data_IF_676477916236
#
_entry.id   IF_676477916236
#
_cell.length_a   1.000
_cell.length_b   1.000
_cell.length_c   1.000
_cell.angle_alpha   90.00
_cell.angle_beta   90.00
_cell.angle_gamma   90.00
#
_symmetry.space_group_name_H-M   'P 1'
#
loop_
_entity.id
_entity.type
_entity.pdbx_description
1 polymer ?
#
# COMPACT_ATOMS: atom_id res chain seq x y z
N UNK A 1 12.64 -28.81 0.96
CA UNK A 1 11.77 -28.47 2.13
C UNK A 1 10.55 -29.12 2.00
N UNK A 2 10.25 -29.93 3.39
CA UNK A 2 9.06 -30.72 3.33
C UNK A 2 7.78 -29.08 4.17
N UNK A 3 6.64 -28.76 3.46
CA UNK A 3 5.11 -28.33 4.04
C UNK A 3 4.69 -29.48 5.06
N UNK A 4 4.05 -29.41 5.80
CA UNK A 4 3.22 -29.86 6.88
C UNK A 4 1.68 -28.99 7.14
N UNK A 5 0.73 -29.72 7.13
CA UNK A 5 -0.47 -28.89 7.44
C UNK A 5 -0.64 -29.70 8.73
N UNK A 6 -0.55 -28.24 9.80
CA UNK A 6 -0.71 -28.91 11.26
C UNK A 6 -1.15 -28.05 12.30
N UNK A 7 -1.50 -28.00 13.72
CA UNK A 7 -1.70 -27.15 14.54
C UNK A 7 -0.58 -26.39 14.68
N UNK A 8 -0.61 -25.31 15.07
CA UNK A 8 -0.15 -24.11 15.70
C UNK A 8 -0.78 -23.40 16.49
N UNK A 9 -0.20 -22.86 18.17
CA UNK A 9 -0.55 -21.93 18.50
C UNK A 9 0.00 -20.57 18.16
N UNK A 10 -0.96 -19.27 17.69
CA UNK A 10 -0.45 -18.38 17.15
C UNK A 10 -0.41 -17.42 18.42
N UNK A 11 0.73 -16.76 19.25
CA UNK A 11 0.81 -16.03 19.89
C UNK A 11 0.08 -15.05 19.54
N UNK A 12 0.10 -14.10 21.00
CA UNK A 12 -0.52 -12.51 20.81
C UNK A 12 1.10 -11.90 20.79
N UNK A 13 1.36 -11.30 19.75
CA UNK A 13 2.21 -10.16 19.47
C UNK A 13 1.87 -8.97 19.99
N UNK A 14 0.78 -8.69 20.51
CA UNK A 14 0.04 -7.28 21.19
C UNK A 14 0.00 -6.73 20.22
N UNK A 15 -0.74 -5.18 20.92
CA UNK A 15 -1.11 -4.15 19.90
C UNK A 15 -0.72 -2.88 20.23
N UNK A 16 -0.01 -1.59 19.41
CA UNK A 16 0.40 -0.28 19.62
C UNK A 16 -0.45 0.06 20.64
N UNK A 17 0.24 0.25 21.99
CA UNK A 17 -0.31 1.30 23.14
C UNK A 17 -0.92 2.89 22.58
N UNK A 18 0.18 3.44 21.66
CA UNK A 18 0.10 4.54 20.83
C UNK A 18 0.51 5.00 19.64
N UNK A 19 -0.39 5.88 18.56
CA UNK A 19 -0.77 6.10 17.43
C UNK A 19 0.74 7.12 17.28
N UNK A 20 1.87 6.49 15.91
CA UNK A 20 3.14 7.45 16.07
C UNK A 20 2.47 8.71 15.24
N UNK A 21 3.07 10.09 15.26
CA UNK A 21 3.40 10.75 15.17
C UNK A 21 4.38 11.67 14.40
N UNK A 22 4.38 11.94 13.30
CA UNK A 22 5.27 12.33 12.41
C UNK A 22 5.38 13.79 12.54
N UNK A 23 6.80 13.89 13.03
CA UNK A 23 6.82 15.87 13.63
C UNK A 23 6.59 16.40 12.45
N UNK A 24 6.79 17.54 12.33
CA UNK A 24 6.71 19.14 11.68
C UNK A 24 8.32 19.24 10.39
N UNK A 25 9.37 18.72 10.81
CA UNK A 25 10.21 18.60 10.49
C UNK A 25 10.69 17.17 9.67
N UNK A 26 9.97 16.53 9.83
CA UNK A 26 9.66 15.29 8.96
C UNK A 26 9.15 16.20 7.33
N UNK A 27 8.26 16.52 7.50
CA UNK A 27 7.62 17.18 6.33
C UNK A 27 8.67 18.65 5.77
N UNK A 28 9.27 18.88 6.41
CA UNK A 28 10.25 20.19 6.00
C UNK A 28 11.48 19.23 4.88
N UNK A 29 11.85 18.04 5.77
CA UNK A 29 12.84 17.30 5.14
C UNK A 29 12.19 16.88 3.89
N UNK A 30 10.70 16.39 3.93
CA UNK A 30 10.47 16.39 2.53
C UNK A 30 10.30 17.28 1.28
N UNK A 31 9.94 18.20 2.14
CA UNK A 31 10.43 19.31 1.38
C UNK A 31 11.13 19.77 0.52
N UNK A 32 12.13 19.35 1.17
CA UNK A 32 13.84 19.87 1.02
C UNK A 32 14.15 18.72 0.29
N UNK A 33 13.62 17.31 0.05
CA UNK A 33 14.76 16.28 -0.88
C UNK A 33 13.69 16.76 -1.93
N UNK A 34 12.35 17.06 -2.10
CA UNK A 34 11.60 17.72 -3.33
C UNK A 34 12.22 18.65 -4.36
N UNK A 35 12.66 19.84 -3.05
CA UNK A 35 13.37 20.67 -4.07
C UNK A 35 15.28 20.56 -4.85
N UNK A 36 15.39 19.10 -3.89
CA UNK A 36 16.80 18.97 -4.50
C UNK A 36 16.64 17.87 -6.12
N UNK A 37 15.49 17.24 -5.94
CA UNK A 37 15.22 16.20 -7.18
C UNK A 37 14.54 17.65 -8.73
N UNK A 38 13.58 18.74 -8.08
CA UNK A 38 13.60 19.89 -8.86
C UNK A 38 14.82 20.49 -9.14
N UNK A 39 15.69 20.89 -8.18
CA UNK A 39 16.80 21.40 -9.29
C UNK A 39 17.81 20.31 -10.02
N UNK A 40 17.70 19.25 -9.67
CA UNK A 40 18.22 18.08 -10.59
C UNK A 40 17.55 18.15 -12.15
N UNK A 41 15.96 18.28 -12.09
CA UNK A 41 15.43 18.15 -13.12
C UNK A 41 14.62 19.55 -13.98
N UNK A 42 15.59 20.66 -13.63
CA UNK A 42 15.49 22.03 -13.83
C UNK A 42 14.33 22.45 -13.33
N UNK A 43 13.69 21.97 -12.59
CA UNK A 43 12.06 22.51 -12.66
C UNK A 43 12.30 23.83 -11.36
N UNK A 44 11.78 25.01 -11.62
CA UNK A 44 10.79 26.26 -10.43
C UNK A 44 10.03 25.72 -9.83
N UNK A 45 8.80 25.03 -10.37
CA UNK A 45 7.74 24.88 -9.33
C UNK A 45 7.29 23.36 -9.71
N UNK A 46 7.01 22.84 -8.39
CA UNK A 46 6.18 21.68 -8.66
C UNK A 46 4.51 21.86 -8.06
N UNK A 47 3.63 21.47 -8.79
CA UNK A 47 2.01 21.29 -8.48
C UNK A 47 2.12 19.70 -8.10
N UNK A 48 1.12 19.93 -6.73
CA UNK A 48 0.66 18.31 -6.60
C UNK A 48 -0.73 18.41 -6.28
N UNK A 49 -1.54 17.94 -7.14
CA UNK A 49 -2.87 17.90 -7.18
C UNK A 49 -3.20 16.51 -6.53
N UNK A 50 -4.17 16.97 -5.30
CA UNK A 50 -4.86 15.79 -4.82
C UNK A 50 -6.36 15.80 -4.37
N UNK A 51 -6.98 14.73 -4.42
CA UNK A 51 -8.62 14.63 -4.53
C UNK A 51 -8.91 13.27 -3.45
N UNK A 52 -9.74 13.32 -3.23
CA UNK A 52 -10.22 12.03 -2.03
C UNK A 52 -9.53 10.45 -2.39
N UNK A 53 -9.48 9.95 -3.35
CA UNK A 53 -8.71 9.17 -3.92
C UNK A 53 -7.49 9.31 -4.18
N UNK A 54 -7.12 10.16 -4.62
CA UNK A 54 -5.42 10.40 -5.10
C UNK A 54 -4.65 11.49 -4.55
N UNK A 55 -4.83 11.63 -2.92
CA UNK A 55 -3.78 12.54 -2.02
C UNK A 55 -2.71 12.21 -1.54
N UNK A 56 -2.09 11.14 -2.18
CA UNK A 56 -1.12 10.55 -0.92
C UNK A 56 0.42 11.46 -1.22
N UNK A 57 0.79 11.93 -2.22
CA UNK A 57 1.23 12.64 -2.59
C UNK A 57 1.46 14.25 -1.57
N UNK A 58 0.36 14.48 -1.95
CA UNK A 58 -0.29 15.94 -0.67
C UNK A 58 0.01 15.76 0.62
N UNK A 59 -0.42 14.27 0.75
CA UNK A 59 -0.09 14.10 2.08
C UNK A 59 1.20 13.89 2.92
N UNK A 60 1.96 13.09 2.00
CA UNK A 60 3.27 12.85 2.36
C UNK A 60 4.29 14.00 2.51
N UNK A 61 3.82 14.79 1.49
CA UNK A 61 4.84 16.40 1.66
C UNK A 61 4.05 17.39 2.73
N UNK A 62 3.04 17.25 3.40
CA UNK A 62 2.65 18.20 4.01
C UNK A 62 1.52 18.19 5.16
N UNK A 63 0.84 16.67 5.47
CA UNK A 63 0.46 16.31 6.05
C UNK A 63 -1.23 16.35 6.55
N UNK A 64 -1.49 17.10 4.97
CA UNK A 64 -2.71 17.55 4.73
C UNK A 64 -4.16 16.41 3.77
N UNK A 65 -4.84 16.25 4.46
CA UNK A 65 -5.45 14.88 3.24
C UNK A 65 -6.57 15.56 2.78
N UNK A 66 -6.81 15.58 1.00
CA UNK A 66 -8.20 16.26 0.53
C UNK A 66 -9.68 15.03 1.21
N UNK A 67 -10.61 15.65 1.88
CA UNK A 67 -11.69 14.27 2.23
C UNK A 67 -12.64 14.44 1.34
N UNK A 68 -13.27 15.43 0.47
CA UNK A 68 -14.03 15.10 -0.31
C UNK A 68 -14.09 16.54 -1.12
N UNK A 69 -13.41 17.52 -1.03
CA UNK A 69 -12.68 18.73 -2.10
C UNK A 69 -11.66 18.23 -2.26
N UNK A 70 -10.52 19.09 -3.89
CA UNK A 70 -9.79 19.09 -4.17
C UNK A 70 -8.69 20.04 -3.38
N UNK A 71 -7.51 19.76 -3.75
CA UNK A 71 -6.53 20.62 -3.26
C UNK A 71 -5.31 20.51 -4.29
N UNK A 72 -4.86 21.81 -4.64
CA UNK A 72 -3.68 21.89 -4.93
C UNK A 72 -2.38 22.69 -3.88
N UNK A 73 -1.21 22.25 -3.93
CA UNK A 73 0.27 22.35 -3.63
C UNK A 73 0.94 22.49 -3.96
N UNK A 74 1.01 23.66 -4.02
CA UNK A 74 2.36 24.58 -4.69
C UNK A 74 3.43 24.10 -4.27
N UNK A 75 4.77 24.10 -4.62
CA UNK A 75 6.10 24.15 -3.74
C UNK A 75 7.16 24.91 -5.23
N UNK A 76 7.61 25.92 -4.50
CA UNK A 76 8.79 26.78 -5.63
C UNK A 76 9.91 26.21 -4.47
N UNK A 77 11.01 26.89 -5.61
CA UNK A 77 12.45 26.51 -5.36
C UNK A 77 12.90 26.83 -3.57
N UNK A 78 12.20 27.84 -3.01
CA UNK A 78 12.49 28.70 -1.75
C UNK A 78 11.11 29.27 -0.96
N UNK A 79 11.33 29.39 0.27
CA UNK A 79 9.50 30.26 0.82
C UNK A 79 8.62 28.65 1.38
N UNK A 80 7.63 29.40 1.74
CA UNK A 80 6.33 28.59 1.91
C UNK A 80 5.63 27.56 0.79
N UNK A 81 5.41 26.55 0.95
CA UNK A 81 4.76 26.13 -0.25
C UNK A 81 3.21 26.82 -0.26
N UNK A 82 2.30 26.80 -1.35
CA UNK A 82 1.05 27.23 -1.30
C UNK A 82 0.13 26.10 -1.17
N UNK A 83 -1.31 26.16 -0.43
CA UNK A 83 -2.06 25.19 -0.43
C UNK A 83 -2.95 25.77 -0.98
N UNK A 84 -3.85 25.38 -2.05
CA UNK A 84 -5.02 26.10 -2.61
C UNK A 84 -6.03 25.00 -2.14
N UNK A 85 -6.62 25.27 -1.70
CA UNK A 85 -8.28 24.82 -0.90
C UNK A 85 -9.92 25.33 -1.50
N UNK A 86 -10.27 24.72 -1.16
CA UNK A 86 -12.06 24.61 -1.09
C UNK A 86 -12.51 25.30 0.21
N UNK A 87 -13.92 25.59 0.57
CA UNK A 87 -14.09 26.11 1.55
C UNK A 87 -14.03 25.05 2.53
N UNK A 88 -14.08 23.99 2.87
CA UNK A 88 -14.40 23.04 3.91
C UNK A 88 -12.51 22.43 4.17
N UNK A 89 -11.92 22.53 3.13
CA UNK A 89 -10.56 22.31 3.00
C UNK A 89 -9.66 23.64 3.78
N UNK A 90 -10.18 24.40 3.81
CA UNK A 90 -9.31 25.41 4.77
C UNK A 90 -9.30 25.62 5.51
N UNK A 91 -10.24 25.09 6.59
CA UNK A 91 -10.22 25.03 7.92
C UNK A 91 -9.65 23.92 8.61
N UNK A 92 -9.56 23.37 7.47
CA UNK A 92 -9.14 21.15 7.90
C UNK A 92 -7.44 21.94 8.33
N UNK A 93 -7.04 22.16 7.05
CA UNK A 93 -5.65 22.52 6.76
C UNK A 93 -4.85 23.25 7.70
N UNK A 94 -5.14 23.77 8.57
CA UNK A 94 -4.82 23.82 10.39
C UNK A 94 -3.99 22.63 10.75
N UNK A 95 -4.96 21.92 10.82
CA UNK A 95 -4.05 20.44 11.41
C UNK A 95 -2.54 20.02 10.61
N UNK A 96 -2.62 20.66 9.66
CA UNK A 96 -1.50 20.23 8.87
C UNK A 96 0.07 20.33 9.46
N UNK A 97 0.69 19.53 10.02
CA UNK A 97 2.30 19.82 10.65
C UNK A 97 2.73 20.86 9.90
N UNK A 98 3.22 20.69 8.24
CA UNK A 98 3.67 21.78 7.84
C UNK A 98 3.04 22.82 7.57
N UNK A 99 4.19 24.50 8.00
CA UNK A 99 3.37 25.27 7.86
C UNK A 99 3.52 25.88 6.16
N UNK A 100 2.35 26.32 5.40
CA UNK A 100 2.18 26.60 4.07
C UNK A 100 1.27 27.84 4.20
N UNK A 101 1.46 28.42 3.23
CA UNK A 101 0.33 29.93 2.73
C UNK A 101 -0.98 29.12 2.13
N UNK A 102 -2.10 29.29 3.11
CA UNK A 102 -3.12 28.34 2.90
C UNK A 102 -4.19 29.68 1.56
N UNK A 103 -4.39 29.24 0.39
CA UNK A 103 -5.13 30.33 -0.23
C UNK A 103 -6.45 29.17 -0.75
N UNK A 104 -7.80 30.78 -0.78
CA UNK A 104 -8.44 30.31 -0.84
C UNK A 104 -9.25 30.22 -2.42
N UNK A 105 -9.01 28.99 -3.05
CA UNK A 105 -9.75 28.87 -4.51
C UNK A 105 -10.86 28.50 -4.51
N UNK A 106 -11.94 28.95 -4.28
CA UNK A 106 -13.22 28.53 -4.68
C UNK A 106 -14.04 27.34 -5.39
N UNK A 107 -12.69 27.33 -6.66
CA UNK A 107 -13.36 26.40 -7.53
C UNK A 107 -13.18 24.87 -7.26
N UNK A 108 -12.20 24.55 -6.05
CA UNK A 108 -12.21 23.29 -5.57
C UNK A 108 -12.93 23.23 -4.45
N UNK A 109 -13.88 24.19 -3.99
CA UNK A 109 -15.12 24.05 -3.20
C UNK A 109 -15.92 22.90 -3.96
N UNK A 110 -17.41 22.48 -2.99
CA UNK A 110 -18.22 21.41 -3.35
C UNK A 110 -19.13 22.21 -4.84
N UNK A 111 -19.58 21.64 -5.39
CA UNK A 111 -20.37 22.04 -6.57
C UNK A 111 -21.54 22.84 -5.72
N UNK A 112 -22.27 24.13 -6.43
CA UNK A 112 -23.43 24.66 -6.27
C UNK A 112 -23.14 25.63 -4.49
N UNK A 113 -21.79 25.19 -4.12
CA UNK A 113 -21.60 26.36 -3.40
C UNK A 113 -21.22 27.69 -3.47
N UNK A 114 -21.35 29.18 -3.18
CA UNK A 114 -20.77 30.22 -3.78
C UNK A 114 -19.39 29.98 -4.27
N UNK A 115 -19.37 30.77 -5.56
CA UNK A 115 -17.72 30.85 -5.87
C UNK A 115 -17.24 32.00 -6.76
N UNK A 116 -18.48 33.07 -6.29
CA UNK A 116 -18.42 34.49 -7.21
C UNK A 116 -17.33 35.07 -6.66
N UNK A 117 -16.53 34.52 -5.08
CA UNK A 117 -15.47 35.61 -4.28
C UNK A 117 -14.18 35.02 -4.33
N UNK A 118 -13.44 35.26 -3.78
CA UNK A 118 -11.84 35.15 -3.98
C UNK A 118 -10.75 34.71 -5.41
N UNK A 119 -10.07 34.30 -5.08
CA UNK A 119 -9.17 34.56 -6.58
C UNK A 119 -9.40 33.64 -8.14
N UNK A 120 -9.18 33.83 -8.56
CA UNK A 120 -8.99 32.65 -9.72
C UNK A 120 -7.42 32.17 -9.89
N UNK A 121 -7.51 30.84 -10.55
CA UNK A 121 -6.56 30.60 -10.80
C UNK A 121 -5.31 30.83 -11.16
N UNK A 122 -5.15 31.86 -12.14
CA UNK A 122 -3.93 32.56 -12.56
C UNK A 122 -3.96 33.29 -11.91
N UNK A 123 -4.42 34.13 -10.71
CA UNK A 123 -3.58 35.01 -9.91
C UNK A 123 -3.31 34.29 -8.93
N UNK A 124 -3.64 32.84 -8.74
CA UNK A 124 -3.13 32.23 -7.40
C UNK A 124 -1.68 31.85 -7.44
N UNK A 125 -1.85 30.72 -9.23
CA UNK A 125 -0.40 30.64 -9.69
C UNK A 125 0.71 31.79 -9.58
N UNK A 126 -0.04 33.19 -10.27
CA UNK A 126 0.90 34.34 -10.15
C UNK A 126 1.09 34.83 -8.91
N UNK A 127 0.39 34.85 -7.86
CA UNK A 127 1.23 34.87 -6.43
C UNK A 127 2.12 34.28 -5.90
N UNK A 128 1.86 32.59 -6.34
CA UNK A 128 2.45 32.02 -5.78
C UNK A 128 4.31 32.09 -6.63
N UNK A 129 4.37 33.05 -7.64
CA UNK A 129 5.44 33.17 -8.50
C UNK A 129 5.53 32.75 -9.58
N UNK A 130 4.44 31.69 -10.17
CA UNK A 130 4.73 31.35 -11.77
C UNK A 130 4.77 32.66 -12.68
N UNK A 131 4.87 31.85 -13.89
CA UNK A 131 5.57 32.77 -14.80
C UNK A 131 5.58 32.42 -16.28
N UNK A 132 5.81 33.04 -17.23
CA UNK A 132 5.96 32.87 -18.62
C UNK A 132 7.41 32.32 -18.69
N UNK A 133 8.47 32.09 -17.91
CA UNK A 133 9.52 31.88 -17.76
C UNK A 133 9.53 30.65 -16.60
N UNK A 134 8.87 30.09 -16.42
CA UNK A 134 8.64 28.99 -15.29
C UNK A 134 8.55 27.57 -15.50
N UNK A 135 9.51 26.75 -15.37
CA UNK A 135 9.83 25.17 -15.44
C UNK A 135 8.86 24.30 -14.42
N UNK A 136 7.40 23.89 -15.15
CA UNK A 136 6.39 23.28 -14.31
C UNK A 136 6.35 22.39 -13.89
N UNK A 137 6.64 21.30 -13.29
CA UNK A 137 6.29 19.72 -13.01
C UNK A 137 4.71 19.70 -12.77
N UNK A 138 4.42 18.98 -12.95
CA UNK A 138 2.76 18.31 -11.94
C UNK A 138 3.36 17.15 -11.83
N UNK A 139 2.07 16.96 -10.72
CA UNK A 139 2.29 15.18 -10.55
C UNK A 139 0.27 15.27 -9.82
N UNK A 140 0.19 13.93 -9.80
CA UNK A 140 -0.99 13.42 -9.08
C UNK A 140 -0.72 12.08 -8.68
N UNK A 141 -1.14 10.74 -9.54
CA UNK A 141 -1.02 9.95 -9.06
C UNK A 141 -0.70 8.73 -9.75
N UNK A 142 0.27 9.04 -11.33
CA UNK A 142 0.60 8.34 -11.53
C UNK A 142 1.95 8.82 -13.07
N UNK A 143 2.27 7.91 -13.60
CA UNK A 143 3.17 8.69 -14.75
C UNK A 143 3.19 7.34 -15.54
N UNK A 144 3.64 7.47 -16.78
CA UNK A 144 3.59 6.73 -18.42
C UNK A 144 5.24 6.93 -18.58
N UNK A 145 4.98 5.36 -19.40
CA UNK A 145 6.27 4.88 -19.63
C UNK A 145 6.37 5.21 -21.70
N UNK A 146 7.33 5.21 -21.91
CA UNK A 146 7.53 5.28 -23.86
C UNK A 146 7.29 4.08 -24.28
N UNK A 147 6.58 3.16 -23.29
CA UNK A 147 5.70 1.75 -24.07
C UNK A 147 4.32 2.06 -24.32
N UNK A 148 3.83 3.24 -23.42
CA UNK A 148 2.46 3.43 -23.58
C UNK A 148 2.02 4.85 -24.60
N UNK A 149 3.12 5.94 -24.58
CA UNK A 149 2.68 6.92 -25.13
C UNK A 149 4.57 7.66 -25.87
N UNK A 150 4.48 8.43 -26.88
CA UNK A 150 5.66 8.87 -27.69
C UNK A 150 6.46 9.84 -26.82
N UNK A 151 5.67 10.38 -25.87
CA UNK A 151 6.43 11.79 -24.91
C UNK A 151 5.08 11.77 -23.96
N UNK A 152 5.90 10.73 -22.63
CA UNK A 152 4.83 10.72 -21.78
C UNK A 152 5.10 11.48 -20.38
N UNK A 153 6.04 12.61 -20.40
CA UNK A 153 6.94 13.57 -20.17
C UNK A 153 5.56 14.59 -20.52
N UNK A 154 4.76 14.54 -21.23
CA UNK A 154 3.44 15.75 -21.35
C UNK A 154 2.20 15.08 -21.55
N UNK A 155 1.82 13.83 -20.79
CA UNK A 155 0.63 12.98 -20.82
C UNK A 155 -0.08 13.08 -19.25
N UNK A 156 -0.94 13.35 -18.84
CA UNK A 156 -1.31 13.84 -17.51
C UNK A 156 -2.86 13.38 -17.33
N UNK A 157 -2.68 12.60 -16.14
CA UNK A 157 -4.05 11.64 -15.11
C UNK A 157 -4.72 13.21 -14.44
N UNK A 158 -4.26 14.35 -13.79
CA UNK A 158 -5.26 15.33 -13.72
C UNK A 158 -5.88 16.05 -14.28
N UNK A 159 -6.67 16.71 -13.62
CA UNK A 159 -7.36 17.83 -14.07
C UNK A 159 -7.35 18.64 -15.72
N UNK A 160 -7.77 18.76 -16.85
CA UNK A 160 -7.11 19.38 -17.83
C UNK A 160 -7.58 20.39 -17.83
N UNK A 161 -8.61 20.98 -17.32
CA UNK A 161 -8.53 22.48 -16.97
C UNK A 161 -7.16 23.56 -15.71
N UNK A 162 -6.73 22.49 -15.58
CA UNK A 162 -5.44 23.15 -14.88
C UNK A 162 -4.06 22.82 -15.41
N UNK A 163 -4.05 21.99 -16.04
CA UNK A 163 -2.93 21.73 -17.28
C UNK A 163 -3.14 22.52 -18.44
N UNK A 164 -4.19 23.25 -18.91
CA UNK A 164 -4.67 23.98 -20.01
C UNK A 164 -3.92 25.14 -19.43
N UNK A 165 -4.27 25.30 -17.97
CA UNK A 165 -4.29 26.71 -17.62
C UNK A 165 -2.89 27.43 -17.00
N UNK A 166 -2.03 26.23 -16.86
CA UNK A 166 -0.80 26.11 -16.94
C UNK A 166 0.18 26.73 -17.73
N UNK A 167 -0.08 25.63 -19.26
CA UNK A 167 0.19 25.80 -20.47
C UNK A 167 0.15 26.90 -21.01
N UNK A 168 -1.22 27.87 -20.76
CA UNK A 168 -1.59 29.11 -21.30
C UNK A 168 -0.62 30.29 -20.49
N UNK A 169 -0.40 29.61 -18.97
CA UNK A 169 0.60 31.08 -18.55
C UNK A 169 1.74 30.68 -18.37
N UNK A 170 2.73 29.24 -19.01
CA UNK A 170 3.78 29.55 -19.25
C UNK A 170 3.96 29.90 -20.45
N UNK A 171 3.02 30.15 -21.63
CA UNK A 171 3.11 30.05 -23.21
C UNK A 171 3.74 28.98 -23.76
N UNK A 172 4.61 27.91 -23.21
CA UNK A 172 4.91 27.08 -24.15
C UNK A 172 4.67 25.68 -23.33
N UNK A 173 3.78 24.89 -23.98
CA UNK A 173 3.41 23.34 -23.19
C UNK A 173 4.58 22.73 -22.92
N UNK A 174 5.91 22.65 -23.58
CA UNK A 174 6.81 21.87 -22.94
C UNK A 174 7.87 22.42 -22.12
N UNK A 175 7.26 23.45 -21.23
CA UNK A 175 7.90 23.90 -19.76
C UNK A 175 7.19 23.17 -18.67
N UNK A 176 4.98 22.79 -19.31
CA UNK A 176 4.95 21.32 -18.44
C UNK A 176 4.79 20.25 -17.88
N UNK A 177 5.50 19.89 -17.26
CA UNK A 177 5.82 18.04 -17.48
C UNK A 177 5.11 17.38 -16.21
N UNK A 178 4.82 15.79 -16.50
CA UNK A 178 4.49 15.03 -15.69
C UNK A 178 5.34 14.96 -14.90
N UNK A 179 5.44 14.74 -13.54
CA UNK A 179 6.57 14.44 -12.51
C UNK A 179 6.12 13.60 -11.39
N UNK A 180 5.17 12.85 -11.47
CA UNK A 180 4.91 11.37 -10.58
C UNK A 180 5.87 11.14 -10.25
N UNK A 181 6.63 10.47 -11.05
CA UNK A 181 8.06 9.21 -10.85
C UNK A 181 8.87 10.28 -9.50
N UNK A 182 8.97 11.67 -9.36
CA UNK A 182 9.79 12.32 -8.23
C UNK A 182 9.36 11.66 -6.76
N UNK A 183 7.57 10.89 -7.13
CA UNK A 183 7.48 10.36 -5.92
C UNK A 183 7.65 8.85 -5.65
N UNK A 184 7.10 8.16 -7.22
CA UNK A 184 6.79 7.05 -6.90
C UNK A 184 7.69 5.84 -7.55
N UNK A 185 8.53 6.60 -8.51
CA UNK A 185 9.92 6.30 -9.56
C UNK A 185 10.47 4.72 -8.24
N UNK A 186 10.34 3.47 -8.63
CA UNK A 186 10.41 2.65 -7.78
C UNK A 186 11.52 2.00 -7.66
N UNK A 187 12.67 2.96 -7.99
CA UNK A 187 14.18 3.25 -7.47
C UNK A 187 14.59 3.99 -6.16
N UNK A 188 13.90 4.89 -6.80
CA UNK A 188 14.68 6.14 -5.73
C UNK A 188 13.47 7.27 -5.51
N UNK A 189 11.69 6.98 -5.86
CA UNK A 189 11.27 7.84 -5.65
C UNK A 189 10.79 8.60 -4.00
N UNK A 190 10.59 9.78 -3.38
CA UNK A 190 10.71 9.67 -2.62
C UNK A 190 9.78 9.23 -1.29
N UNK A 191 8.65 8.58 -2.15
CA UNK A 191 7.77 7.82 -1.16
C UNK A 191 8.12 6.09 -1.40
N UNK A 192 9.36 6.07 -1.88
CA UNK A 192 9.71 3.92 -1.73
C UNK A 192 10.85 4.52 -0.68
N UNK A 193 11.37 5.10 -0.47
CA UNK A 193 12.34 5.39 1.20
C UNK A 193 11.69 6.24 2.18
N UNK A 194 11.17 5.34 3.35
CA UNK A 194 10.56 6.02 4.63
C UNK A 194 11.27 6.28 5.47
N UNK A 195 11.36 7.21 6.23
CA UNK A 195 11.86 7.44 7.66
C UNK A 195 10.97 6.32 8.91
N UNK A 196 11.87 6.25 9.51
CA UNK A 196 11.77 5.43 11.08
C UNK A 196 10.41 5.52 11.48
N UNK A 197 10.03 6.93 11.32
CA UNK A 197 9.04 7.15 12.01
C UNK A 197 7.60 6.91 11.12
N UNK A 198 7.25 6.91 9.59
CA UNK A 198 7.02 6.61 8.48
C UNK A 198 6.63 5.10 8.46
N UNK A 199 7.81 4.51 8.96
CA UNK A 199 8.01 2.98 8.94
C UNK A 199 7.02 2.48 10.60
N UNK A 200 7.10 3.21 11.36
CA UNK A 200 6.68 3.12 12.88
C UNK A 200 4.52 2.71 12.77
N UNK A 201 4.32 4.15 11.40
CA UNK A 201 3.04 4.42 11.18
C UNK A 201 2.53 3.24 10.45
N UNK A 202 3.44 2.36 9.08
CA UNK A 202 3.04 1.44 8.85
C UNK A 202 2.37 0.12 9.78
N UNK A 203 3.72 -0.17 10.01
CA UNK A 203 3.65 -1.24 11.62
C UNK A 203 2.13 -1.06 12.38
N UNK A 204 2.00 0.21 12.76
CA UNK A 204 1.09 -0.03 13.45
C UNK A 204 -0.63 0.24 12.67
N UNK A 205 -0.47 0.63 11.00
CA UNK A 205 -1.61 0.62 10.65
C UNK A 205 -1.91 -1.47 10.52
N UNK A 206 -0.77 -1.76 10.00
CA UNK A 206 -0.69 -3.34 9.85
C UNK A 206 -0.75 -4.53 11.06
N UNK A 207 -0.96 -4.06 12.55
CA UNK A 207 -1.69 -4.32 13.26
C UNK A 207 -2.65 -4.54 13.64
N UNK A 208 -3.68 -3.61 13.38
CA UNK A 208 -5.09 -3.03 13.07
C UNK A 208 -5.81 -4.16 12.07
N UNK A 209 -4.52 -4.02 11.03
CA UNK A 209 -5.25 -4.78 9.85
C UNK A 209 -5.43 -6.57 9.95
N UNK A 210 -3.95 -6.92 10.49
CA UNK A 210 -3.70 -8.23 10.71
C UNK A 210 -4.65 -8.72 11.72
N UNK A 211 -4.58 -7.40 12.67
CA UNK A 211 -5.54 -8.47 14.18
C UNK A 211 -7.00 -8.53 14.05
N UNK A 212 -7.44 -7.38 13.04
CA UNK A 212 -8.78 -7.80 12.59
C UNK A 212 -8.95 -8.76 11.34
N UNK A 213 -8.35 -9.39 10.63
CA UNK A 213 -7.97 -10.30 9.90
C UNK A 213 -7.98 -11.67 10.73
N UNK A 214 -7.07 -11.68 11.57
CA UNK A 214 -6.78 -12.69 12.75
C UNK A 214 -8.65 -12.73 13.35
N UNK A 215 -8.99 -11.79 14.23
CA UNK A 215 -10.46 -11.75 14.58
C UNK A 215 -11.55 -12.64 13.87
N UNK A 216 -11.49 -12.40 12.42
CA UNK A 216 -12.71 -12.83 11.73
C UNK A 216 -12.39 -14.46 11.38
N UNK A 217 -10.76 -14.73 11.23
CA UNK A 217 -10.30 -16.41 11.18
C UNK A 217 -10.78 -17.31 12.00
N UNK A 218 -10.74 -16.68 13.15
CA UNK A 218 -10.94 -17.18 14.87
C UNK A 218 -12.36 -17.49 15.06
N UNK A 219 -13.16 -16.80 14.48
CA UNK A 219 -14.90 -16.28 15.20
C UNK A 219 -15.64 -16.19 13.70
N UNK A 220 -15.54 -16.04 12.46
CA UNK A 220 -16.30 -16.51 11.56
C UNK A 220 -17.15 -17.71 11.78
N UNK A 221 -17.98 -18.25 11.08
CA UNK A 221 -18.83 -19.08 11.08
C UNK A 221 -20.01 -19.01 10.32
N UNK A 222 -20.29 -20.32 9.36
CA UNK A 222 -21.34 -20.78 8.65
C UNK A 222 -22.57 -20.16 9.26
N UNK A 223 -23.17 -19.69 8.71
CA UNK A 223 -24.60 -18.91 8.56
C UNK A 223 -24.55 -17.44 9.03
N UNK A 224 -23.29 -16.57 9.16
CA UNK A 224 -23.29 -15.33 9.05
C UNK A 224 -23.29 -14.72 7.99
N UNK A 225 -23.65 -13.47 7.74
CA UNK A 225 -23.53 -12.71 6.59
C UNK A 225 -22.31 -12.06 6.39
N UNK A 226 -21.87 -11.86 5.36
CA UNK A 226 -20.56 -11.32 4.72
C UNK A 226 -20.16 -9.79 5.64
N UNK A 227 -21.26 -8.87 5.59
CA UNK A 227 -21.24 -8.03 6.23
C UNK A 227 -21.38 -8.27 7.97
N UNK A 228 -22.18 -9.03 8.96
CA UNK A 228 -21.30 -9.43 10.00
C UNK A 228 -20.18 -10.24 10.46
N UNK A 229 -19.95 -11.03 9.14
CA UNK A 229 -18.69 -11.17 9.51
C UNK A 229 -17.58 -10.13 9.28
N UNK A 230 -17.86 -9.19 8.54
CA UNK A 230 -17.10 -7.95 8.36
C UNK A 230 -16.80 -6.85 9.87
N UNK A 231 -18.00 -7.39 10.65
CA UNK A 231 -17.76 -6.67 11.91
C UNK A 231 -16.81 -7.17 12.98
N UNK A 232 -16.50 -8.30 12.51
CA UNK A 232 -14.86 -8.92 13.61
C UNK A 232 -13.97 -8.58 13.44
N UNK A 233 -13.81 -7.49 12.05
CA UNK A 233 -12.33 -7.03 11.80
C UNK A 233 -12.67 -5.80 13.09
N UNK A 234 -13.22 -5.63 13.15
CA UNK A 234 -13.12 -4.21 14.46
C UNK A 234 -12.42 -3.14 14.18
N UNK A 235 -13.15 -2.41 12.69
CA UNK A 235 -12.54 -1.58 12.10
C UNK A 235 -12.72 -0.28 12.98
N UNK A 236 -11.48 0.47 13.36
CA UNK A 236 -11.59 1.34 14.21
C UNK A 236 -11.43 3.03 13.67
N UNK A 237 -11.68 3.13 12.45
CA UNK A 237 -11.77 4.52 11.85
C UNK A 237 -10.76 5.31 11.43
N UNK A 238 -9.73 4.40 11.34
CA UNK A 238 -8.17 4.86 10.72
C UNK A 238 -8.44 5.06 8.92
N UNK A 239 -7.52 5.81 8.62
CA UNK A 239 -8.19 5.79 6.62
C UNK A 239 -8.00 4.78 5.75
N UNK A 240 -8.31 4.39 5.26
CA UNK A 240 -8.34 2.99 4.68
C UNK A 240 -7.54 3.39 3.29
N UNK A 241 -7.13 2.71 2.78
CA UNK A 241 -5.74 2.62 1.35
C UNK A 241 -6.70 1.81 0.07
N UNK A 242 -7.54 1.16 0.66
CA UNK A 242 -8.56 0.56 -0.18
C UNK A 242 -9.97 0.18 0.44
N UNK A 243 -11.06 0.03 0.01
CA UNK A 243 -12.09 -0.58 0.47
C UNK A 243 -11.94 -1.89 0.90
N UNK A 244 -12.77 -2.22 2.16
CA UNK A 244 -12.93 -3.39 2.80
C UNK A 244 -13.42 -4.54 1.80
N UNK A 245 -12.76 -5.32 1.52
CA UNK A 245 -13.19 -6.52 1.22
C UNK A 245 -13.51 -7.92 1.87
N UNK A 246 -14.12 -8.24 1.22
CA UNK A 246 -14.72 -9.52 2.15
C UNK A 246 -16.01 -10.51 1.14
N UNK A 247 -16.21 -11.16 0.81
CA UNK A 247 -16.75 -12.11 0.29
C UNK A 247 -17.11 -13.77 -0.06
N UNK A 248 -17.73 -14.18 -0.47
CA UNK A 248 -17.83 -16.15 -0.25
C UNK A 248 -18.92 -16.46 -1.21
N UNK A 249 -18.51 -17.83 -1.76
CA UNK A 249 -18.97 -18.25 -2.61
C UNK A 249 -18.75 -17.51 -4.02
N UNK A 250 -19.24 -17.52 -5.23
CA UNK A 250 -18.52 -17.34 -6.24
C UNK A 250 -17.91 -15.63 -6.17
N UNK A 251 -18.25 -15.17 -5.65
CA UNK A 251 -17.73 -13.25 -5.86
C UNK A 251 -16.27 -13.38 -4.85
N UNK A 252 -16.12 -14.56 -4.21
CA UNK A 252 -14.55 -14.43 -3.58
C UNK A 252 -13.68 -14.71 -4.69
N UNK A 253 -13.85 -15.07 -5.55
CA UNK A 253 -12.90 -15.53 -6.74
C UNK A 253 -12.19 -14.18 -7.41
N UNK A 254 -13.46 -13.09 -7.36
CA UNK A 254 -12.92 -11.79 -7.61
C UNK A 254 -11.92 -10.90 -7.05
N UNK A 255 -12.24 -11.34 -5.40
CA UNK A 255 -10.93 -10.68 -4.71
C UNK A 255 -11.75 -9.10 -4.47
N UNK A 256 -12.05 -8.50 -5.26
CA UNK A 256 -12.65 -6.49 -4.85
C UNK A 256 -13.79 -6.70 -4.33
N UNK A 257 -14.55 -7.58 -4.29
CA UNK A 257 -16.01 -7.34 -4.18
C UNK A 257 -16.00 -6.57 -2.30
N UNK A 258 -17.13 -5.45 -2.91
CA UNK A 258 -17.27 -5.07 -0.91
C UNK A 258 -18.21 -6.75 0.17
N UNK A 259 -18.06 -6.36 1.03
CA UNK A 259 -19.13 -7.27 1.86
C UNK A 259 -21.06 -6.58 1.49
N UNK A 260 -21.34 -8.13 1.33
CA UNK A 260 -23.09 -7.77 1.21
C UNK A 260 -23.63 -8.79 2.23
N UNK A 261 -25.15 -9.02 1.62
CA UNK A 261 -26.04 -9.91 2.96
C UNK A 261 -25.75 -11.17 2.51
N UNK A 262 -25.23 -11.72 1.64
CA UNK A 262 -25.32 -13.21 1.54
C UNK A 262 -24.03 -13.91 3.04
N UNK A 263 -24.90 -14.96 2.40
CA UNK A 263 -24.12 -15.83 3.95
C UNK A 263 -23.50 -16.74 3.71
N UNK A 264 -22.52 -16.93 4.31
CA UNK A 264 -21.55 -17.70 4.53
C UNK A 264 -21.93 -19.63 4.84
N UNK A 265 -21.37 -20.22 4.29
CA UNK A 265 -21.74 -21.39 4.07
C UNK A 265 -20.33 -22.70 3.69
N UNK A 266 -20.82 -23.67 4.33
CA UNK A 266 -19.32 -24.51 4.07
C UNK A 266 -19.13 -25.02 3.23
N UNK A 267 -18.31 -25.78 2.17
CA UNK A 267 -17.95 -25.93 0.74
C UNK A 267 -17.66 -24.84 0.16
N UNK A 268 -17.60 -23.63 0.26
CA UNK A 268 -17.80 -22.43 -0.35
C UNK A 268 -16.11 -21.49 -0.31
N UNK A 269 -15.86 -20.83 -1.40
CA UNK A 269 -14.57 -20.44 -1.12
C UNK A 269 -14.77 -18.95 -0.90
N UNK A 270 -14.00 -17.88 0.29
CA UNK A 270 -13.77 -17.40 1.18
C UNK A 270 -12.00 -16.40 0.49
N UNK A 271 -12.80 -15.21 0.36
CA UNK A 271 -11.49 -14.19 0.30
C UNK A 271 -11.54 -12.63 1.42
N UNK A 272 -11.02 -12.57 2.23
CA UNK A 272 -11.02 -11.29 2.91
C UNK A 272 -9.59 -10.38 2.77
N UNK A 273 -9.63 -8.75 2.47
CA UNK A 273 -8.48 -7.84 2.89
C UNK A 273 -9.19 -6.89 3.71
N UNK A 274 -7.90 -6.36 4.36
CA UNK A 274 -8.54 -4.94 5.24
C UNK A 274 -7.21 -4.06 4.96
N UNK A 275 -7.27 -2.93 4.69
CA UNK A 275 -6.23 -1.96 4.19
C UNK A 275 -6.33 -0.96 4.68
N UNK A 276 -5.41 -0.46 5.73
CA UNK A 276 -5.38 0.79 5.85
C UNK A 276 -3.83 1.67 5.47
N UNK A 277 -3.97 3.20 5.64
CA UNK A 277 -2.61 3.57 5.15
C UNK A 277 -1.69 2.78 5.93
N UNK A 278 -0.72 2.57 4.74
CA UNK A 278 0.56 2.11 5.18
C UNK A 278 0.47 0.56 5.59
N UNK A 279 -0.74 -0.12 5.88
CA UNK A 279 -0.92 -1.64 5.68
C UNK A 279 -2.39 -2.78 5.36
N UNK A 280 -1.95 -3.40 4.97
CA UNK A 280 -2.93 -4.44 4.61
C UNK A 280 -2.52 -5.75 4.84
N UNK A 281 -3.47 -6.57 4.90
CA UNK A 281 -3.15 -8.09 4.95
C UNK A 281 -4.66 -8.27 4.15
N UNK A 282 -4.51 -9.83 3.38
CA UNK A 282 -5.46 -10.49 2.81
C UNK A 282 -4.62 -12.13 2.91
N UNK A 283 -6.28 -12.78 3.16
CA UNK A 283 -6.17 -14.47 3.79
C UNK A 283 -7.34 -14.76 2.57
N UNK A 284 -7.31 -15.93 1.45
CA UNK A 284 -8.16 -15.87 0.88
C UNK A 284 -8.23 -18.00 0.86
N UNK A 285 -9.17 -18.59 0.86
CA UNK A 285 -8.82 -19.82 0.70
C UNK A 285 -10.64 -20.79 0.88
N UNK A 286 -11.09 -21.68 1.06
CA UNK A 286 -11.94 -22.54 1.53
C UNK A 286 -12.82 -22.45 2.79
N UNK A 287 -13.84 -22.02 2.58
CA UNK A 287 -14.56 -22.24 4.62
C UNK A 287 -15.32 -23.54 4.51
N UNK A 288 -14.26 -24.35 5.12
CA UNK A 288 -14.37 -26.05 5.38
C UNK A 288 -13.45 -26.15 6.19
N UNK A 289 -13.46 -27.13 7.47
CA UNK A 289 -12.63 -27.34 8.41
C UNK A 289 -11.91 -28.60 7.71
N UNK A 290 -12.41 -29.66 6.86
CA UNK A 290 -10.86 -30.56 6.44
C UNK A 290 -11.48 -30.50 5.06
N UNK A 291 -10.65 -31.69 4.13
CA UNK A 291 -10.77 -32.04 2.98
C UNK A 291 -11.87 -32.95 2.40
N UNK A 292 -12.51 -33.11 3.28
CA UNK A 292 -13.92 -33.74 3.07
C UNK A 292 -15.09 -33.31 2.84
N UNK A 293 -15.19 -31.75 3.28
CA UNK A 293 -16.11 -31.13 3.06
C UNK A 293 -15.91 -30.07 1.62
N UNK A 294 -15.13 -30.19 1.02
CA UNK A 294 -14.49 -29.70 -0.36
C UNK A 294 -15.37 -29.79 -1.56
N UNK A 295 -15.72 -29.30 -2.30
CA UNK A 295 -16.35 -29.70 -3.74
C UNK A 295 -15.34 -30.72 -4.00
N UNK A 296 -16.19 -31.75 -5.28
CA UNK A 296 -15.93 -32.46 -5.97
C UNK A 296 -15.15 -32.52 -6.59
N UNK A 297 -14.09 -33.00 -6.96
CA UNK A 297 -12.45 -32.78 -8.06
C UNK A 297 -11.65 -31.49 -7.77
N UNK A 298 -11.83 -31.01 -6.51
CA UNK A 298 -10.65 -30.15 -5.71
C UNK A 298 -10.75 -30.49 -3.89
N UNK A 299 -10.70 -32.06 -3.87
CA UNK A 299 -10.25 -32.45 -2.84
C UNK A 299 -9.06 -32.75 -2.63
N UNK A 300 -8.17 -32.03 -3.44
CA UNK A 300 -6.66 -32.65 -3.73
C UNK A 300 -5.82 -31.19 -3.13
N UNK A 301 -6.91 -29.92 -3.00
CA UNK A 301 -6.62 -28.46 -3.45
C UNK A 301 -5.34 -28.20 -1.95
N UNK A 302 -5.17 -28.74 -0.87
CA UNK A 302 -4.15 -28.89 -0.19
C UNK A 302 -2.85 -28.76 -1.26
N UNK A 303 -2.69 -30.18 -1.93
CA UNK A 303 -1.64 -30.64 -2.20
C UNK A 303 -1.51 -30.01 -3.85
N UNK A 304 -1.96 -29.75 -4.37
CA UNK A 304 -2.48 -29.38 -5.63
C UNK A 304 -1.76 -27.65 -5.81
N UNK A 305 -2.29 -26.88 -4.74
CA UNK A 305 -1.98 -25.20 -4.78
C UNK A 305 -1.50 -24.93 -3.71
N UNK A 306 -1.97 -25.35 -2.36
CA UNK A 306 -2.16 -24.70 -0.96
C UNK A 306 -0.31 -24.94 -0.49
N UNK A 307 0.02 -25.85 -0.74
CA UNK A 307 1.57 -26.27 -0.34
C UNK A 307 2.63 -25.90 -1.64
N UNK A 308 2.11 -26.02 -2.74
CA UNK A 308 3.13 -25.69 -3.84
C UNK A 308 3.26 -23.72 -3.47
N UNK A 309 2.28 -23.21 -3.13
CA UNK A 309 1.93 -21.43 -3.03
C UNK A 309 2.86 -21.35 -1.63
N UNK A 310 2.38 -22.13 -0.70
CA UNK A 310 3.46 -21.95 0.44
C UNK A 310 4.54 -22.18 0.73
N UNK A 311 4.92 -22.77 -0.84
CA UNK A 311 6.35 -22.77 -0.86
C UNK A 311 7.26 -21.56 -1.73
N UNK A 312 6.12 -21.23 -2.34
CA UNK A 312 6.63 -19.84 -3.44
C UNK A 312 7.10 -18.85 -2.27
N UNK A 313 6.07 -18.48 -1.02
CA UNK A 313 6.11 -17.50 -0.43
C UNK A 313 7.39 -17.63 0.57
N UNK A 314 7.46 -18.91 1.06
CA UNK A 314 9.54 -19.29 1.70
C UNK A 314 9.59 -18.89 1.15
N UNK A 315 9.95 -19.27 -0.10
CA UNK A 315 11.23 -18.62 -0.97
C UNK A 315 11.29 -17.21 -1.02
N UNK A 316 9.98 -16.47 -1.02
CA UNK A 316 9.84 -14.88 -1.04
C UNK A 316 10.67 -14.40 -0.18
N UNK A 317 9.96 -15.18 1.13
CA UNK A 317 10.28 -14.26 2.68
C UNK A 317 11.81 -14.83 2.88
N UNK A 318 12.39 -15.99 2.49
CA UNK A 318 13.72 -16.61 2.61
C UNK A 318 14.64 -15.26 1.76
N UNK A 319 14.58 -15.10 0.39
CA UNK A 319 15.21 -14.66 -0.55
C UNK A 319 15.56 -13.32 -0.84
N UNK A 320 14.05 -12.24 -0.44
CA UNK A 320 14.08 -10.82 -0.27
C UNK A 320 15.24 -10.61 0.30
N UNK A 321 16.08 -8.96 0.40
CA UNK A 321 16.86 -9.02 1.34
C UNK A 321 17.88 -7.18 0.50
N UNK A 322 18.03 -6.54 1.53
CA UNK A 322 18.97 -5.30 0.87
C UNK A 322 19.66 -5.67 -0.46
N UNK A 323 19.79 -5.08 -1.36
CA UNK A 323 21.06 -5.39 -2.35
C UNK A 323 20.52 -6.36 -3.56
N UNK A 324 19.19 -7.40 -2.69
CA UNK A 324 18.67 -8.20 -4.09
C UNK A 324 17.67 -7.79 -5.24
N UNK A 325 18.47 -8.06 -6.66
CA UNK A 325 17.43 -7.75 -7.25
C UNK A 325 16.31 -8.23 -7.38
N UNK A 326 15.50 -7.35 -7.75
CA UNK A 326 13.38 -7.65 -7.82
C UNK A 326 13.36 -8.59 -8.92
N UNK A 327 14.00 -8.75 -10.15
CA UNK A 327 13.74 -10.02 -11.01
C UNK A 327 13.86 -11.32 -10.55
N UNK A 328 14.79 -11.47 -8.99
CA UNK A 328 15.05 -12.66 -8.48
C UNK A 328 14.11 -13.22 -7.85
N UNK A 329 12.90 -12.07 -7.21
CA UNK A 329 11.75 -12.81 -6.80
C UNK A 329 10.42 -13.42 -7.85
N UNK A 330 10.79 -12.35 -8.78
CA UNK A 330 9.23 -12.86 -9.64
C UNK A 330 10.11 -14.10 -10.20
N UNK A 331 11.50 -14.21 -10.93
CA UNK A 331 11.73 -15.67 -11.31
C UNK A 331 11.19 -17.01 -10.15
N UNK A 332 12.04 -16.50 -8.80
CA UNK A 332 11.55 -17.66 -7.89
C UNK A 332 10.22 -17.77 -7.42
N UNK A 333 9.33 -16.96 -8.37
CA UNK A 333 7.75 -17.31 -7.89
C UNK A 333 7.74 -17.97 -9.24
N UNK A 334 7.78 -17.59 -10.40
CA UNK A 334 7.51 -17.86 -11.48
C UNK A 334 8.16 -19.64 -11.43
N UNK A 335 9.30 -19.93 -10.95
CA UNK A 335 9.73 -21.09 -11.09
C UNK A 335 9.26 -22.02 -9.91
N UNK A 336 8.35 -22.02 -9.05
CA UNK A 336 7.17 -22.35 -7.87
C UNK A 336 6.19 -22.10 -8.58
N UNK A 337 5.48 -21.89 -8.90
CA UNK A 337 3.98 -21.54 -9.52
C UNK A 337 3.97 -20.75 -10.66
N UNK A 338 4.49 -21.04 -11.28
CA UNK A 338 4.85 -20.20 -12.84
C UNK A 338 3.59 -20.75 -13.84
N UNK A 339 3.27 -21.89 -13.64
CA UNK A 339 2.38 -22.98 -14.48
C UNK A 339 0.74 -22.28 -14.84
N UNK A 340 0.03 -22.22 -16.04
CA UNK A 340 -0.57 -21.35 -15.96
C UNK A 340 -1.98 -22.13 -15.45
N UNK A 341 -1.99 -23.41 -14.61
CA UNK A 341 -3.02 -23.68 -13.75
C UNK A 341 -3.26 -22.73 -12.66
N UNK A 342 -2.03 -22.11 -11.98
CA UNK A 342 -2.10 -21.15 -10.80
C UNK A 342 -2.22 -20.08 -11.58
N UNK A 343 -1.92 -19.49 -12.77
CA UNK A 343 -2.89 -18.05 -13.34
C UNK A 343 -1.89 -16.74 -12.47
N UNK A 344 -1.01 -16.60 -11.83
CA UNK A 344 -0.21 -15.78 -11.58
C UNK A 344 -0.25 -14.84 -12.49
N UNK A 345 -0.60 -13.88 -12.70
CA UNK A 345 -0.98 -12.20 -13.57
C UNK A 345 0.24 -11.40 -13.28
N UNK A 346 -0.43 -11.11 -11.56
CA UNK A 346 0.35 -9.82 -10.63
C UNK A 346 1.67 -9.80 -10.94
N UNK A 347 2.46 -8.69 -10.50
CA UNK A 347 3.56 -8.47 -9.83
C UNK A 347 3.58 -8.99 -8.52
N UNK A 348 4.78 -10.17 -8.37
CA UNK A 348 4.39 -10.96 -6.98
C UNK A 348 5.51 -10.16 -6.07
N UNK A 349 4.28 -9.18 -5.38
CA UNK A 349 4.77 -8.34 -4.13
C UNK A 349 5.45 -6.63 -4.89
N UNK A 350 4.64 -5.53 -4.09
CA UNK A 350 4.80 -4.09 -4.43
C UNK A 350 5.11 -3.27 -3.19
N UNK A 351 5.26 -2.04 -3.68
CA UNK A 351 5.61 -1.37 -2.81
C UNK A 351 4.45 -0.77 -1.75
N UNK A 352 4.41 -0.09 -0.55
CA UNK A 352 3.08 -0.10 0.07
C UNK A 352 3.80 1.59 0.83
N UNK A 353 2.56 2.33 1.09
CA UNK A 353 2.84 3.52 1.29
C UNK A 353 0.71 4.08 2.10
N UNK A 354 0.86 5.60 1.77
CA UNK A 354 -0.68 5.85 2.25
C UNK A 354 -1.83 4.99 0.95
N UNK A 355 -1.32 4.52 -0.22
CA UNK A 355 -1.46 4.04 -1.44
C UNK A 355 -1.40 2.57 -0.80
N UNK A 356 -2.43 1.57 -1.42
CA UNK A 356 -2.35 0.35 -1.29
C UNK A 356 -1.33 -0.10 -2.26
N UNK A 357 -0.98 0.68 -3.47
CA UNK A 357 -0.34 0.27 -4.39
C UNK A 357 0.64 1.37 -5.07
N UNK A 358 1.83 1.91 -4.61
CA UNK A 358 2.68 2.67 -4.86
C UNK A 358 3.43 2.63 -6.13
N UNK A 359 4.05 1.22 -6.48
CA UNK A 359 4.59 0.98 -7.55
C UNK A 359 5.02 -0.52 -7.66
N UNK A 360 5.46 -1.66 -8.09
CA UNK A 360 6.29 -2.50 -8.19
C UNK A 360 7.88 -2.68 -8.61
N UNK A 361 8.82 -3.15 -7.91
CA UNK A 361 10.07 -3.72 -8.89
C UNK A 361 10.13 -4.78 -9.38
N UNK A 362 9.13 -5.90 -8.68
CA UNK A 362 9.05 -7.00 -9.22
C UNK A 362 8.34 -7.44 -10.70
N UNK A 363 9.41 -7.37 -11.60
CA UNK A 363 9.00 -8.14 -12.57
C UNK A 363 9.65 -8.40 -13.13
N UNK A 364 9.71 -9.33 -14.52
CA UNK A 364 10.12 -10.26 -15.30
C UNK A 364 11.41 -9.56 -15.61
N UNK A 365 12.80 -10.01 -15.24
CA UNK A 365 14.23 -9.03 -15.89
C UNK A 365 14.58 -7.44 -15.10
N UNK A 366 13.58 -7.43 -14.17
CA UNK A 366 14.10 -6.50 -13.02
C UNK A 366 15.79 -6.65 -12.88
N UNK A 367 16.06 -5.62 -12.61
CA UNK A 367 17.42 -4.78 -12.33
C UNK A 367 17.44 -4.04 -10.87
N UNK A 368 15.96 -3.36 -10.48
CA UNK A 368 16.27 -3.10 -9.54
C UNK A 368 15.97 -3.35 -8.11
N UNK A 369 17.19 -2.83 -7.65
CA UNK A 369 17.59 -3.74 -6.34
C UNK A 369 16.90 -2.85 -4.97
N UNK A 370 16.61 -3.70 -3.83
CA UNK A 370 16.05 -3.08 -2.93
C UNK A 370 16.70 -2.53 -1.82
N UNK A 371 16.48 -1.85 -1.47
CA UNK A 371 17.10 -0.42 -0.44
C UNK A 371 16.97 -1.07 0.89
N UNK A 372 17.34 -0.02 1.92
CA UNK A 372 16.84 0.47 3.36
C UNK A 372 15.94 1.37 3.49
N UNK A 373 14.66 1.25 4.14
CA UNK A 373 13.52 2.24 4.31
C UNK A 373 12.16 1.84 3.21
N UNK A 374 12.15 0.91 2.68
CA UNK A 374 11.55 0.43 1.65
C UNK A 374 10.26 -0.51 2.61
N UNK A 375 9.37 -0.12 2.38
CA UNK A 375 8.03 -0.56 3.10
C UNK A 375 6.85 -1.60 1.83
N UNK A 376 7.01 -2.69 1.61
CA UNK A 376 6.68 -3.50 0.49
C UNK A 376 5.24 -4.81 1.32
N UNK A 377 4.68 -4.85 -0.07
CA UNK A 377 3.73 -6.28 0.75
C UNK A 377 4.40 -7.70 -0.05
N UNK A 378 4.17 -8.88 0.40
CA UNK A 378 4.33 -10.10 -0.29
C UNK A 378 2.49 -10.08 -0.73
N UNK A 379 2.47 -9.90 -2.43
CA UNK A 379 1.47 -10.23 -2.76
C UNK A 379 1.57 -11.15 -3.90
N UNK A 380 1.48 -12.48 -3.90
CA UNK A 380 1.16 -13.28 -4.64
C UNK A 380 -0.34 -14.07 -4.50
N UNK A 381 -1.18 -14.37 -5.84
CA UNK A 381 -2.45 -14.32 -5.98
C UNK A 381 -2.53 -15.31 -6.80
N UNK A 382 -2.71 -16.90 -6.54
CA UNK A 382 -3.00 -17.71 -7.78
C UNK A 382 -4.22 -17.47 -8.44
N UNK A 383 -4.70 -16.91 -9.11
CA UNK A 383 -6.08 -16.77 -9.74
C UNK A 383 -6.27 -17.65 -10.94
N UNK A 384 -6.51 -18.87 -10.80
CA UNK A 384 -6.41 -20.18 -10.90
C UNK A 384 -7.25 -20.51 -12.17
N UNK A 385 -8.85 -19.58 -12.02
CA UNK A 385 -9.89 -19.45 -13.23
C UNK A 385 -10.41 -20.85 -12.92
N UNK A 386 -10.40 -21.79 -12.37
CA UNK A 386 -10.88 -23.49 -11.70
C UNK A 386 -11.64 -23.27 -10.92
N UNK A 387 -12.05 -24.54 -10.93
CA UNK A 387 -13.00 -24.84 -9.49
C UNK A 387 -11.93 -24.23 -8.14
N UNK A 388 -10.94 -24.85 -8.61
CA UNK A 388 -9.69 -24.74 -7.02
C UNK A 388 -9.75 -23.45 -6.30
N UNK A 389 -9.67 -22.54 -7.08
CA UNK A 389 -10.35 -20.92 -6.05
C UNK A 389 -8.78 -20.35 -6.25
N UNK A 390 -8.52 -20.18 -5.33
CA UNK A 390 -6.66 -19.33 -4.49
C UNK A 390 -6.57 -19.97 -3.27
N UNK A 391 -5.52 -19.58 -2.99
CA UNK A 391 -4.54 -19.09 -1.29
C UNK A 391 -4.04 -18.26 -1.42
N UNK A 392 -4.29 -17.15 -0.63
CA UNK A 392 -3.78 -15.64 -0.70
C UNK A 392 -3.01 -15.57 0.74
N UNK A 393 -1.70 -15.29 1.32
CA UNK A 393 -1.05 -14.71 2.20
C UNK A 393 -0.71 -13.34 1.75
N UNK A 394 -1.53 -11.76 2.16
CA UNK A 394 -1.18 -10.57 1.80
C UNK A 394 -0.54 -10.33 3.56
N UNK A 395 0.73 -9.95 3.22
CA UNK A 395 1.43 -9.00 4.82
C UNK A 395 2.78 -8.37 4.30
N UNK A 396 2.66 -7.26 5.08
CA UNK A 396 3.32 -5.90 4.79
C UNK A 396 4.77 -6.34 5.82
N UNK A 397 5.64 -5.94 5.00
CA UNK A 397 7.49 -5.91 5.61
C UNK A 397 7.82 -4.67 5.37
N UNK A 398 9.26 -4.08 5.92
CA UNK A 398 9.86 -3.40 5.73
C UNK A 398 11.31 -3.66 5.73
N UNK A 399 12.23 -3.27 4.81
CA UNK A 399 13.76 -3.47 4.76
C UNK A 399 14.44 -2.32 5.25
N UNK A 400 15.11 -2.73 6.27
CA UNK A 400 15.61 -1.65 7.37
C UNK A 400 17.57 -2.64 7.60
N UNK A 401 18.47 -1.78 7.44
CA UNK A 401 19.40 -1.33 7.38
C UNK A 401 19.76 -1.32 9.05
N UNK A 402 21.52 -1.62 9.45
CA UNK A 402 21.55 -1.87 10.81
C UNK A 402 21.34 -0.36 11.60
N UNK A 403 21.80 0.85 10.99
CA UNK A 403 21.29 2.01 11.50
C UNK A 403 19.83 2.36 11.52
N UNK A 404 18.82 1.91 10.93
CA UNK A 404 18.10 2.01 10.76
C UNK A 404 17.22 0.95 11.63
N UNK A 405 17.77 0.16 11.96
CA UNK A 405 17.36 -0.48 12.74
C UNK A 405 17.83 -0.63 14.41
N UNK A 406 18.53 0.17 14.44
CA UNK A 406 19.24 1.00 15.66
C UNK A 406 18.17 1.75 15.86
N UNK A 407 17.94 2.81 14.96
CA UNK A 407 17.26 3.96 15.46
C UNK A 407 15.34 3.86 15.50
N UNK A 408 15.11 2.69 14.75
CA UNK A 408 13.46 2.11 14.74
C UNK A 408 13.70 0.99 16.62
N UNK A 409 14.49 0.88 17.01
CA UNK A 409 14.85 0.15 18.24
C UNK A 409 14.66 1.11 19.82
N UNK A 410 15.83 2.13 19.24
CA UNK A 410 15.40 3.52 20.12
C UNK A 410 14.43 4.40 20.51
N UNK A 411 13.70 4.66 19.36
CA UNK A 411 12.55 5.22 19.03
C UNK A 411 10.99 5.13 19.13
N UNK A 412 11.19 3.37 18.53
CA UNK A 412 9.93 3.22 18.62
C UNK A 412 10.32 1.80 19.58
N UNK A 413 10.63 1.02 20.82
CA UNK A 413 10.46 0.13 21.55
C UNK A 413 9.67 -1.50 21.31
N UNK A 414 8.38 -0.51 21.51
CA UNK A 414 7.08 -1.78 21.52
C UNK A 414 7.19 -2.26 20.16
N UNK A 415 7.26 -1.51 19.07
CA UNK A 415 7.29 -2.09 17.75
C UNK A 415 8.44 -2.99 17.65
N UNK A 416 9.74 -2.62 18.27
CA UNK A 416 10.94 -3.22 17.95
C UNK A 416 11.05 -4.91 18.60
N UNK A 417 10.28 -4.85 19.82
CA UNK A 417 9.38 -6.05 20.45
C UNK A 417 8.65 -6.67 19.62
N UNK A 418 7.46 -6.45 18.93
CA UNK A 418 6.49 -6.87 18.35
C UNK A 418 7.74 -7.68 17.10
N UNK A 419 8.17 -6.62 16.24
CA UNK A 419 8.83 -7.48 15.11
C UNK A 419 9.73 -8.43 15.33
N UNK A 420 10.40 -8.41 16.48
CA UNK A 420 11.34 -9.38 17.23
C UNK A 420 10.54 -10.86 17.78
N UNK A 421 9.32 -10.46 18.14
CA UNK A 421 8.49 -11.74 18.63
C UNK A 421 8.11 -12.60 17.41
N UNK A 422 7.39 -11.71 16.25
CA UNK A 422 7.48 -12.31 14.69
C UNK A 422 8.27 -13.03 14.04
N UNK A 423 9.53 -12.53 14.02
CA UNK A 423 10.64 -12.88 13.81
C UNK A 423 10.76 -14.12 14.12
N UNK A 424 10.77 -14.08 15.30
CA UNK A 424 11.03 -15.79 16.37
C UNK A 424 10.31 -16.94 16.31
N UNK A 425 8.46 -16.12 16.09
CA UNK A 425 7.56 -16.90 15.47
C UNK A 425 7.74 -17.69 14.51
N UNK A 426 8.18 -16.46 13.62
CA UNK A 426 8.59 -17.30 11.66
C UNK A 426 9.36 -18.01 11.45
N UNK A 427 10.49 -18.11 12.31
CA UNK A 427 11.66 -18.85 12.15
C UNK A 427 11.59 -20.62 13.07
N UNK A 428 11.36 -20.46 14.30
CA UNK A 428 11.01 -21.27 15.34
C UNK A 428 9.89 -21.84 15.02
N UNK A 429 8.57 -21.24 14.77
CA UNK A 429 7.05 -22.08 14.98
C UNK A 429 6.80 -22.24 13.37
N UNK A 430 6.81 -21.31 12.05
CA UNK A 430 6.86 -21.51 11.01
C UNK A 430 7.50 -22.38 9.87
N UNK A 431 9.25 -22.17 10.60
CA UNK A 431 9.85 -22.59 9.59
C UNK A 431 10.73 -21.24 8.83
N UNK A 432 10.23 -20.43 8.73
CA UNK A 432 10.71 -19.20 7.68
C UNK A 432 11.80 -18.50 8.30
N UNK A 433 13.02 -18.46 7.87
CA UNK A 433 13.98 -17.91 8.02
C UNK A 433 14.43 -16.55 7.47
N UNK A 434 13.97 -15.47 7.66
CA UNK A 434 13.95 -13.87 7.54
C UNK A 434 15.48 -13.58 7.47
N UNK A 435 16.05 -13.11 6.42
CA UNK A 435 17.05 -12.21 6.64
C UNK A 435 17.04 -10.83 7.84
N UNK A 436 18.26 -10.58 8.54
CA UNK A 436 18.55 -9.71 9.46
C UNK A 436 17.82 -8.12 9.46
N UNK A 437 17.47 -7.30 8.13
CA UNK A 437 16.84 -6.36 7.55
C UNK A 437 15.88 -6.58 7.46
N UNK A 438 15.20 -7.57 7.50
CA UNK A 438 13.55 -7.59 6.72
C UNK A 438 12.64 -7.96 8.33
N UNK A 439 11.44 -6.97 8.24
CA UNK A 439 10.50 -6.85 9.52
C UNK A 439 9.59 -7.04 9.42
N UNK A 440 8.82 -8.09 9.68
CA UNK A 440 7.47 -8.36 9.41
C UNK A 440 6.77 -7.34 10.28
N UNK A 441 5.77 -6.69 9.76
CA UNK A 441 4.54 -5.77 10.10
C UNK A 441 3.47 -6.57 10.95
N UNK A 442 3.51 -7.60 9.80
CA UNK A 442 1.85 -8.87 10.73
C UNK A 442 1.17 -9.37 11.86
N UNK A 443 0.50 -9.12 12.46
CA UNK A 443 0.09 -10.25 13.76
C UNK A 443 0.08 -11.77 13.40
N UNK A 444 -0.13 -11.89 12.05
CA UNK A 444 -0.89 -12.82 11.21
C UNK A 444 1.06 -13.61 10.49
N UNK A 445 2.01 -13.54 10.87
CA UNK A 445 2.92 -13.39 9.72
C UNK A 445 3.17 -14.61 9.09
N UNK A 446 2.92 -14.83 7.77
CA UNK A 446 2.70 -15.92 6.88
C UNK A 446 1.86 -17.46 7.50
N UNK A 447 0.98 -16.37 8.57
CA UNK A 447 0.47 -17.60 9.10
C UNK A 447 -1.35 -17.84 8.22
N UNK A 448 -1.09 -19.44 7.37
CA UNK A 448 -1.50 -19.46 6.31
C UNK A 448 -2.68 -20.84 6.59
N UNK A 449 -3.87 -20.32 7.07
CA UNK A 449 -4.72 -21.63 7.27
C UNK A 449 -5.75 -22.09 6.17
N UNK A 450 -5.02 -23.00 5.43
CA UNK A 450 -5.90 -23.50 3.74
C UNK A 450 -7.55 -24.03 4.12
N UNK A 451 -7.83 -24.44 5.05
CA UNK A 451 -9.14 -24.11 5.47
C UNK A 451 -9.67 -23.53 6.52
N UNK A 452 -10.31 -22.90 6.48
CA UNK A 452 -10.48 -21.86 6.98
C UNK A 452 -11.58 -21.54 8.35
N UNK A 453 -12.34 -22.81 8.45
CA UNK A 453 -12.99 -23.24 10.05
C UNK A 453 -12.07 -24.49 10.80
N UNK A 454 -10.80 -24.26 10.61
CA UNK A 454 -9.92 -24.75 11.42
C UNK A 454 -8.53 -23.59 11.50
N UNK A 455 -9.00 -22.74 12.45
CA UNK A 455 -7.50 -21.70 11.62
C UNK A 455 -6.44 -21.68 12.63
N UNK A 456 -6.47 -23.29 13.69
CA UNK A 456 -5.24 -23.64 14.09
C UNK A 456 -4.40 -24.50 13.26
N UNK A 457 -4.52 -25.18 12.24
CA UNK A 457 -3.97 -25.78 11.16
C UNK A 457 -4.03 -25.31 10.17
N UNK A 458 -2.48 -24.54 10.08
CA UNK A 458 -1.67 -23.74 9.13
C UNK A 458 -0.62 -24.93 8.27
N UNK A 459 -0.04 -24.73 7.43
CA UNK A 459 1.49 -24.85 6.89
C UNK A 459 2.24 -24.05 7.66
N UNK A 460 3.10 -24.96 7.60
CA UNK A 460 4.34 -24.92 8.32
C UNK A 460 5.81 -25.79 7.42
N UNK A 461 6.82 -25.06 7.49
CA UNK A 461 8.37 -25.52 6.63
C UNK A 461 8.73 -26.87 7.72
N UNK A 462 8.57 -27.99 8.09
CA UNK A 462 9.51 -28.94 8.32
C UNK A 462 10.82 -28.85 7.30
N UNK A 463 11.95 -28.13 8.17
CA UNK A 463 13.80 -28.96 8.01
C UNK A 463 14.76 -29.78 8.41
#
# INVERSE_FOLDING_TARGET
MTINHTSVELPDFGMPSAEPILSQAIYEQRIAKLRQKMQALELDFVIVYGDREHNANTTYLCGYDPRFEESLLIVGKTGLPHLLLGNEGWGYAELAPLPMQRVLFQSLSLMGQDRLSGVSLNDALAAAGINSESNIGVAGWKYFTTAEFSEPEYVFETPSYLIDALRKLSGNPQQVRNVNAIFMNPDDGLRILNEAEQLAMFEFAACYTSSGLKSVLFNMRPGLTEMEATTLMELNGFPLGAHTMLSNGPRAAYGLPSPSMNTLKVGEPFTMCMCLWGGLNARAGWLVHDESELPEGVKDYLQKLAIPYFRAIVKWYEHIGIGVPAGELYDLIHGEIGDPFFGVKLNPGHFIHLDEWVHSPVYKGSELKFKSGMAMQVDVIPGTGTAYHTSNIEDGIALADESLREEIAQKFPEMWQRIQARRKFMAEVIGIKLKPEVLPFSNIPAYLPPYLLSPEKVLKVER
#
